data_IF_042647728868
#
_entry.id   IF_042647728868
#
_cell.length_a   1.000
_cell.length_b   1.000
_cell.length_c   1.000
_cell.angle_alpha   90.00
_cell.angle_beta   90.00
_cell.angle_gamma   90.00
#
_symmetry.space_group_name_H-M   'P 1'
#
loop_
_entity.id
_entity.type
_entity.pdbx_description
1 polymer ?
2 non-polymer ?
3 non-polymer ?
4 water ?
#
# COMPACT_ATOMS: atom_id res chain seq x y z
N UNK A 1 -14.29 8.03 -1.80
CA UNK A 1 -13.63 7.34 -0.65
C UNK A 1 -13.22 8.34 0.41
N UNK A 2 -12.43 7.88 1.38
CA UNK A 2 -11.81 8.73 2.43
C UNK A 2 -10.45 9.27 1.95
N UNK A 3 -9.96 10.37 2.52
CA UNK A 3 -8.64 10.84 2.11
C UNK A 3 -7.57 10.19 2.98
N UNK A 4 -6.61 9.54 2.36
CA UNK A 4 -5.53 8.92 3.09
C UNK A 4 -4.37 9.90 3.02
N UNK A 5 -3.93 10.40 4.18
CA UNK A 5 -2.74 11.24 4.28
C UNK A 5 -1.72 10.49 5.11
N UNK A 6 -0.52 10.33 4.56
CA UNK A 6 0.51 9.60 5.27
C UNK A 6 1.90 10.11 4.99
N UNK A 7 2.69 10.09 6.06
CA UNK A 7 4.11 10.32 5.95
C UNK A 7 4.73 9.08 5.29
N UNK A 8 5.65 9.31 4.35
CA UNK A 8 6.34 8.24 3.61
C UNK A 8 7.82 8.53 3.53
N UNK A 9 8.58 7.76 4.28
CA UNK A 9 10.03 7.87 4.30
C UNK A 9 10.62 6.57 3.85
N UNK A 10 11.66 6.67 3.04
CA UNK A 10 12.37 5.48 2.61
C UNK A 10 13.49 5.21 3.57
N UNK A 11 13.64 3.94 3.97
CA UNK A 11 14.84 3.49 4.70
C UNK A 11 15.82 3.00 3.64
N UNK A 12 17.04 3.53 3.66
CA UNK A 12 17.84 3.40 2.47
C UNK A 12 18.53 2.04 2.32
N UNK A 13 18.66 1.28 3.39
CA UNK A 13 19.32 -0.03 3.32
C UNK A 13 18.56 -1.05 4.13
N UNK A 14 18.85 -2.32 3.86
CA UNK A 14 18.32 -3.42 4.68
C UNK A 14 18.79 -3.28 6.12
N UNK A 15 20.00 -2.77 6.31
CA UNK A 15 20.53 -2.57 7.65
C UNK A 15 19.75 -1.52 8.44
N UNK A 16 19.38 -0.45 7.76
CA UNK A 16 18.58 0.63 8.35
C UNK A 16 17.25 0.08 8.79
N UNK A 17 16.62 -0.72 7.92
CA UNK A 17 15.37 -1.38 8.27
C UNK A 17 15.50 -2.32 9.48
N UNK A 18 16.53 -3.16 9.50
CA UNK A 18 16.72 -4.09 10.61
C UNK A 18 16.95 -3.33 11.91
N UNK A 19 17.82 -2.31 11.88
CA UNK A 19 18.06 -1.49 13.04
C UNK A 19 16.78 -0.83 13.53
N UNK A 20 15.98 -0.27 12.63
CA UNK A 20 14.75 0.38 13.07
C UNK A 20 13.77 -0.59 13.74
N UNK A 21 13.57 -1.74 13.10
CA UNK A 21 12.65 -2.75 13.67
C UNK A 21 13.15 -3.24 15.06
N UNK A 22 14.45 -3.38 15.25
CA UNK A 22 14.99 -3.75 16.56
C UNK A 22 14.70 -2.65 17.58
N UNK A 23 14.93 -1.40 17.19
CA UNK A 23 14.66 -0.27 18.10
C UNK A 23 13.19 -0.17 18.47
N UNK A 24 12.31 -0.54 17.54
CA UNK A 24 10.89 -0.42 17.80
C UNK A 24 10.25 -1.68 18.45
N UNK A 25 11.05 -2.70 18.73
CA UNK A 25 10.53 -3.96 19.30
C UNK A 25 9.48 -3.79 20.41
N UNK A 26 9.75 -2.96 21.43
CA UNK A 26 8.77 -2.94 22.53
C UNK A 26 7.39 -2.33 22.16
N UNK A 27 7.35 -1.59 21.06
CA UNK A 27 6.16 -0.92 20.54
C UNK A 27 5.39 -1.76 19.51
N UNK A 28 5.87 -2.96 19.22
CA UNK A 28 5.27 -3.78 18.19
C UNK A 28 3.84 -4.18 18.53
N UNK A 29 2.97 -4.08 17.53
CA UNK A 29 1.56 -4.47 17.64
C UNK A 29 1.28 -5.76 16.89
N UNK A 30 1.66 -5.78 15.62
CA UNK A 30 1.39 -6.94 14.77
C UNK A 30 2.22 -6.87 13.53
N UNK A 31 2.34 -8.02 12.89
CA UNK A 31 3.03 -8.14 11.63
C UNK A 31 2.05 -8.71 10.62
N UNK A 32 1.98 -8.05 9.47
CA UNK A 32 1.07 -8.44 8.40
C UNK A 32 1.86 -8.82 7.20
N UNK A 33 1.46 -9.92 6.60
CA UNK A 33 1.94 -10.32 5.29
C UNK A 33 0.89 -9.88 4.28
N UNK A 34 1.32 -9.07 3.32
CA UNK A 34 0.43 -8.52 2.30
C UNK A 34 0.91 -8.99 0.96
N UNK A 35 -0.03 -9.38 0.10
CA UNK A 35 0.26 -9.57 -1.30
C UNK A 35 -0.60 -8.57 -2.08
N UNK A 36 0.04 -7.66 -2.79
CA UNK A 36 -0.67 -6.59 -3.47
C UNK A 36 -0.73 -6.96 -4.94
N UNK A 37 -1.93 -6.98 -5.49
CA UNK A 37 -2.09 -7.25 -6.92
C UNK A 37 -2.89 -6.12 -7.53
N UNK A 38 -2.66 -5.86 -8.81
CA UNK A 38 -3.19 -4.66 -9.46
C UNK A 38 -3.86 -4.99 -10.76
N UNK A 39 -4.87 -4.21 -11.10
CA UNK A 39 -5.68 -4.48 -12.28
C UNK A 39 -5.88 -3.22 -13.11
N UNK A 40 -5.89 -3.36 -14.42
CA UNK A 40 -6.18 -2.23 -15.30
C UNK A 40 -6.53 -2.82 -16.65
N UNK A 41 -6.88 -1.98 -17.60
CA UNK A 41 -6.98 -2.44 -18.96
C UNK A 41 -5.58 -2.49 -19.59
N UNK A 42 -5.41 -3.22 -20.70
CA UNK A 42 -4.12 -3.20 -21.40
C UNK A 42 -3.72 -1.84 -21.95
N UNK A 43 -4.69 -0.97 -22.13
CA UNK A 43 -4.43 0.42 -22.50
C UNK A 43 -4.08 1.29 -21.28
N UNK A 44 -4.04 0.72 -20.07
CA UNK A 44 -3.75 1.50 -18.85
C UNK A 44 -4.75 2.65 -18.59
N UNK A 45 -6.03 2.39 -18.84
CA UNK A 45 -7.07 3.41 -18.67
C UNK A 45 -7.10 3.99 -17.26
N UNK A 46 -7.00 3.16 -16.23
CA UNK A 46 -7.04 3.70 -14.87
C UNK A 46 -5.80 4.49 -14.60
N UNK A 47 -4.66 3.89 -14.93
CA UNK A 47 -3.37 4.52 -14.68
C UNK A 47 -3.26 5.91 -15.32
N UNK A 48 -3.63 6.02 -16.60
CA UNK A 48 -3.67 7.32 -17.27
C UNK A 48 -4.68 8.30 -16.66
N UNK A 49 -5.68 7.80 -15.92
CA UNK A 49 -6.64 8.63 -15.20
C UNK A 49 -6.33 8.77 -13.71
N UNK A 50 -5.05 8.56 -13.38
CA UNK A 50 -4.50 8.70 -12.02
C UNK A 50 -5.21 7.81 -11.00
N UNK A 51 -5.56 6.60 -11.41
CA UNK A 51 -6.24 5.69 -10.53
C UNK A 51 -5.52 4.35 -10.49
N UNK A 52 -5.55 3.72 -9.31
CA UNK A 52 -4.96 2.41 -9.08
C UNK A 52 -6.01 1.50 -8.43
N UNK A 53 -6.23 0.32 -9.01
CA UNK A 53 -7.17 -0.67 -8.47
C UNK A 53 -6.35 -1.86 -7.95
N UNK A 54 -6.36 -2.00 -6.63
CA UNK A 54 -5.58 -3.01 -5.93
C UNK A 54 -6.49 -4.04 -5.30
N UNK A 55 -6.12 -5.31 -5.40
CA UNK A 55 -6.64 -6.35 -4.50
C UNK A 55 -5.46 -6.72 -3.62
N UNK A 56 -5.63 -6.49 -2.32
CA UNK A 56 -4.64 -6.84 -1.32
C UNK A 56 -5.10 -8.08 -0.62
N UNK A 57 -4.22 -9.06 -0.57
CA UNK A 57 -4.43 -10.28 0.21
C UNK A 57 -3.59 -10.17 1.47
N UNK A 58 -4.23 -10.34 2.63
CA UNK A 58 -3.66 -10.04 3.93
C UNK A 58 -3.73 -11.21 4.82
N UNK A 59 -2.67 -11.40 5.59
CA UNK A 59 -2.59 -12.49 6.54
C UNK A 59 -1.69 -12.05 7.74
N UNK A 60 -2.11 -12.34 8.96
CA UNK A 60 -1.22 -12.14 10.06
C UNK A 60 -0.06 -13.12 9.98
N UNK A 61 1.13 -12.63 10.29
CA UNK A 61 2.23 -13.48 10.66
C UNK A 61 1.88 -14.06 12.02
N UNK A 68 -7.98 -17.66 15.59
CA UNK A 68 -8.21 -17.68 14.14
C UNK A 68 -7.64 -16.47 13.41
N UNK A 69 -6.94 -16.75 12.31
CA UNK A 69 -6.30 -15.75 11.44
C UNK A 69 -6.64 -16.07 9.99
N UNK A 70 -7.92 -15.92 9.62
CA UNK A 70 -8.25 -16.16 8.22
C UNK A 70 -7.60 -15.11 7.33
N UNK A 71 -7.16 -15.52 6.14
CA UNK A 71 -6.68 -14.50 5.24
C UNK A 71 -7.83 -13.65 4.73
N UNK A 72 -7.49 -12.45 4.30
CA UNK A 72 -8.47 -11.46 3.92
C UNK A 72 -8.11 -10.85 2.60
N UNK A 73 -9.13 -10.42 1.87
CA UNK A 73 -8.97 -9.73 0.61
C UNK A 73 -9.71 -8.40 0.68
N UNK A 74 -8.98 -7.33 0.36
CA UNK A 74 -9.50 -5.97 0.39
C UNK A 74 -9.26 -5.36 -1.00
N UNK A 75 -10.34 -4.87 -1.59
CA UNK A 75 -10.26 -4.11 -2.84
C UNK A 75 -10.09 -2.64 -2.47
N UNK A 76 -9.12 -1.98 -3.11
CA UNK A 76 -8.84 -0.55 -2.89
C UNK A 76 -8.81 0.17 -4.23
N UNK A 77 -9.52 1.28 -4.32
CA UNK A 77 -9.40 2.20 -5.43
C UNK A 77 -8.73 3.42 -4.83
N UNK A 78 -7.55 3.76 -5.33
CA UNK A 78 -6.83 4.98 -4.97
C UNK A 78 -6.81 5.91 -6.16
N UNK A 79 -7.29 7.13 -5.97
CA UNK A 79 -7.46 8.11 -7.04
C UNK A 79 -6.78 9.43 -6.73
N UNK A 80 -6.20 10.03 -7.76
CA UNK A 80 -5.65 11.37 -7.72
C UNK A 80 -4.61 11.54 -6.61
N UNK A 81 -3.57 10.69 -6.63
CA UNK A 81 -2.51 10.75 -5.61
C UNK A 81 -1.58 11.95 -5.78
N UNK A 82 -1.11 12.51 -4.66
CA UNK A 82 -0.01 13.47 -4.68
C UNK A 82 1.02 12.98 -3.71
N UNK A 83 2.29 13.16 -4.01
CA UNK A 83 3.36 12.74 -3.10
C UNK A 83 4.42 13.77 -3.24
N UNK A 84 4.67 14.52 -2.17
CA UNK A 84 5.66 15.60 -2.20
C UNK A 84 6.18 15.80 -0.83
N UNK A 85 7.48 16.06 -0.74
CA UNK A 85 8.08 16.35 0.53
C UNK A 85 7.87 15.23 1.55
N UNK A 86 7.83 13.97 1.11
CA UNK A 86 7.64 12.84 2.00
C UNK A 86 6.26 12.69 2.60
N UNK A 87 5.27 13.35 1.98
CA UNK A 87 3.87 13.27 2.42
C UNK A 87 2.99 12.93 1.22
N UNK A 88 2.19 11.88 1.41
CA UNK A 88 1.26 11.34 0.41
C UNK A 88 -0.16 11.71 0.79
N UNK A 89 -0.98 12.08 -0.18
CA UNK A 89 -2.40 12.28 0.00
C UNK A 89 -3.06 11.65 -1.20
N UNK A 90 -4.08 10.84 -0.95
CA UNK A 90 -4.77 10.15 -2.04
C UNK A 90 -6.16 9.84 -1.55
N UNK A 91 -7.14 9.83 -2.45
CA UNK A 91 -8.48 9.34 -2.11
C UNK A 91 -8.46 7.81 -2.16
N UNK A 92 -8.92 7.17 -1.09
CA UNK A 92 -8.91 5.71 -1.03
C UNK A 92 -10.30 5.22 -0.69
N UNK A 93 -10.81 4.31 -1.52
CA UNK A 93 -12.06 3.64 -1.27
C UNK A 93 -11.74 2.16 -1.12
N UNK A 94 -12.07 1.56 0.03
CA UNK A 94 -11.75 0.15 0.31
C UNK A 94 -12.96 -0.66 0.68
N UNK A 95 -12.88 -1.96 0.40
CA UNK A 95 -13.96 -2.87 0.70
C UNK A 95 -13.43 -4.29 0.78
N UNK A 96 -13.82 -5.01 1.83
CA UNK A 96 -13.45 -6.41 1.96
C UNK A 96 -14.34 -7.24 1.06
N UNK A 97 -13.74 -8.20 0.39
CA UNK A 97 -14.49 -9.18 -0.37
C UNK A 97 -14.03 -10.56 0.03
N UNK A 98 -14.74 -11.58 -0.42
CA UNK A 98 -14.38 -12.95 -0.05
C UNK A 98 -13.03 -13.29 -0.62
N UNK A 99 -12.20 -13.93 0.20
CA UNK A 99 -10.84 -14.29 -0.18
C UNK A 99 -10.84 -15.20 -1.41
N UNK A 100 -11.69 -16.21 -1.44
CA UNK A 100 -11.67 -17.12 -2.59
C UNK A 100 -12.02 -16.43 -3.89
N UNK A 101 -12.92 -15.45 -3.80
CA UNK A 101 -13.38 -14.68 -4.95
C UNK A 101 -12.22 -13.81 -5.44
N UNK A 102 -11.56 -13.13 -4.51
CA UNK A 102 -10.37 -12.34 -4.87
C UNK A 102 -9.33 -13.19 -5.59
N UNK A 103 -9.07 -14.37 -5.05
CA UNK A 103 -8.11 -15.30 -5.63
C UNK A 103 -8.46 -15.68 -7.07
N UNK A 104 -9.73 -15.94 -7.32
CA UNK A 104 -10.18 -16.30 -8.66
C UNK A 104 -9.95 -15.16 -9.64
N UNK A 105 -10.10 -13.92 -9.18
CA UNK A 105 -9.90 -12.76 -10.05
C UNK A 105 -8.45 -12.52 -10.49
N UNK A 106 -7.49 -12.89 -9.65
CA UNK A 106 -6.08 -12.82 -10.03
C UNK A 106 -5.85 -13.77 -11.19
N UNK A 107 -6.43 -14.97 -11.09
CA UNK A 107 -6.36 -15.97 -12.14
C UNK A 107 -7.11 -15.53 -13.40
N UNK A 108 -8.33 -15.01 -13.20
CA UNK A 108 -9.24 -14.63 -14.28
C UNK A 108 -9.84 -13.26 -14.00
N UNK A 109 -9.18 -12.18 -14.42
CA UNK A 109 -9.62 -10.81 -14.09
C UNK A 109 -11.01 -10.42 -14.55
N UNK A 110 -11.49 -11.00 -15.64
CA UNK A 110 -12.87 -10.79 -16.06
C UNK A 110 -13.85 -11.10 -14.95
N UNK A 111 -13.49 -12.01 -14.03
CA UNK A 111 -14.36 -12.33 -12.90
C UNK A 111 -14.55 -11.20 -11.90
N UNK A 112 -13.76 -10.14 -11.98
CA UNK A 112 -14.10 -8.92 -11.25
C UNK A 112 -15.53 -8.48 -11.55
N UNK A 113 -15.98 -8.70 -12.79
CA UNK A 113 -17.37 -8.46 -13.22
C UNK A 113 -18.38 -9.29 -12.42
N UNK A 114 -17.95 -10.39 -11.81
CA UNK A 114 -18.89 -11.31 -11.14
C UNK A 114 -18.95 -11.13 -9.62
N UNK A 115 -18.39 -10.06 -9.05
CA UNK A 115 -18.24 -9.95 -7.58
C UNK A 115 -19.39 -9.27 -6.83
N UNK A 116 -19.96 -8.23 -7.42
CA UNK A 116 -21.00 -7.43 -6.72
C UNK A 116 -20.46 -6.46 -5.65
N UNK A 117 -19.33 -5.84 -5.96
CA UNK A 117 -18.59 -5.01 -5.01
C UNK A 117 -18.95 -3.56 -5.23
N UNK A 118 -19.11 -2.83 -4.12
CA UNK A 118 -19.33 -1.38 -4.13
C UNK A 118 -18.22 -0.63 -4.83
N UNK A 119 -16.99 -0.98 -4.47
CA UNK A 119 -15.83 -0.27 -5.01
C UNK A 119 -15.71 -0.55 -6.51
N UNK A 120 -15.96 -1.79 -6.93
CA UNK A 120 -15.90 -2.11 -8.34
C UNK A 120 -17.00 -1.40 -9.16
N UNK A 121 -18.17 -1.26 -8.56
CA UNK A 121 -19.24 -0.50 -9.17
C UNK A 121 -18.79 0.93 -9.34
N UNK A 122 -18.17 1.51 -8.31
CA UNK A 122 -17.59 2.86 -8.43
C UNK A 122 -16.55 2.97 -9.57
N UNK A 123 -15.69 1.97 -9.74
CA UNK A 123 -14.73 1.99 -10.84
C UNK A 123 -15.51 2.02 -12.17
N UNK A 124 -16.51 1.17 -12.30
CA UNK A 124 -17.32 1.17 -13.53
C UNK A 124 -17.95 2.53 -13.83
N UNK A 125 -18.62 3.09 -12.83
CA UNK A 125 -19.34 4.35 -12.98
C UNK A 125 -18.41 5.53 -13.26
N UNK A 126 -17.27 5.59 -12.59
CA UNK A 126 -16.41 6.77 -12.66
C UNK A 126 -15.45 6.73 -13.82
N UNK A 127 -15.05 5.54 -14.22
CA UNK A 127 -14.08 5.40 -15.28
C UNK A 127 -14.73 4.87 -16.54
N UNK A 128 -16.03 4.56 -16.50
CA UNK A 128 -16.78 4.29 -17.72
C UNK A 128 -16.70 2.91 -18.34
N UNK A 129 -16.73 1.88 -17.50
CA UNK A 129 -16.71 0.51 -17.97
C UNK A 129 -18.04 -0.14 -17.65
N UNK A 130 -18.54 -0.97 -18.54
CA UNK A 130 -19.74 -1.73 -18.22
C UNK A 130 -19.44 -3.07 -17.60
N UNK A 131 -18.20 -3.55 -17.74
CA UNK A 131 -17.75 -4.78 -17.08
C UNK A 131 -16.22 -4.78 -17.06
N UNK A 132 -15.64 -5.84 -16.51
CA UNK A 132 -14.19 -5.96 -16.42
C UNK A 132 -13.67 -7.01 -17.38
N UNK A 133 -14.39 -7.27 -18.46
CA UNK A 133 -13.98 -8.30 -19.41
C UNK A 133 -12.66 -7.98 -20.08
N UNK A 134 -12.41 -6.68 -20.29
CA UNK A 134 -11.17 -6.21 -20.88
C UNK A 134 -10.04 -5.95 -19.91
N UNK A 135 -10.22 -6.31 -18.64
CA UNK A 135 -9.18 -6.08 -17.62
C UNK A 135 -8.13 -7.20 -17.59
N UNK A 136 -6.94 -6.82 -17.15
CA UNK A 136 -5.83 -7.76 -16.98
C UNK A 136 -5.23 -7.49 -15.62
N UNK A 137 -4.55 -8.51 -15.11
CA UNK A 137 -3.81 -8.40 -13.86
C UNK A 137 -2.43 -7.91 -14.23
N UNK A 138 -2.02 -6.80 -13.61
CA UNK A 138 -0.68 -6.26 -13.87
C UNK A 138 0.38 -7.02 -13.12
N UNK A 139 -0.03 -7.89 -12.20
CA UNK A 139 0.87 -8.60 -11.34
C UNK A 139 0.85 -7.91 -10.00
N UNK A 140 1.94 -8.06 -9.28
CA UNK A 140 1.95 -7.64 -7.91
C UNK A 140 3.27 -7.80 -7.21
N UNK A 141 3.22 -7.57 -5.92
CA UNK A 141 4.39 -7.70 -5.09
C UNK A 141 3.95 -7.97 -3.68
N UNK A 142 4.85 -8.59 -2.92
CA UNK A 142 4.60 -8.83 -1.49
C UNK A 142 5.17 -7.71 -0.63
N UNK A 143 4.56 -7.53 0.52
CA UNK A 143 5.03 -6.56 1.50
C UNK A 143 4.84 -7.14 2.88
N UNK A 144 5.86 -7.00 3.72
CA UNK A 144 5.76 -7.36 5.12
C UNK A 144 5.68 -6.05 5.87
N UNK A 145 4.58 -5.87 6.57
CA UNK A 145 4.28 -4.64 7.29
C UNK A 145 4.29 -4.91 8.79
N UNK A 146 5.26 -4.29 9.47
CA UNK A 146 5.33 -4.31 10.93
C UNK A 146 4.66 -3.06 11.44
N UNK A 147 3.70 -3.25 12.33
CA UNK A 147 2.89 -2.15 12.85
C UNK A 147 3.27 -1.91 14.32
N UNK A 148 3.54 -0.64 14.65
CA UNK A 148 4.02 -0.25 15.98
C UNK A 148 3.16 0.87 16.49
N UNK A 149 2.94 0.88 17.80
CA UNK A 149 2.22 1.95 18.47
C UNK A 149 3.26 2.71 19.26
N UNK A 150 3.68 3.84 18.70
CA UNK A 150 4.86 4.58 19.18
C UNK A 150 4.55 6.07 19.29
N UNK A 151 4.67 6.63 20.50
CA UNK A 151 4.58 8.08 20.71
C UNK A 151 3.29 8.65 20.15
N UNK A 152 2.21 7.88 20.28
CA UNK A 152 0.91 8.34 19.88
C UNK A 152 0.57 8.14 18.41
N UNK A 153 1.44 7.50 17.66
CA UNK A 153 1.12 7.26 16.26
C UNK A 153 1.22 5.79 15.95
N UNK A 154 0.67 5.42 14.79
CA UNK A 154 0.77 4.08 14.28
C UNK A 154 1.80 4.08 13.18
N UNK A 155 2.97 3.53 13.46
CA UNK A 155 4.04 3.42 12.48
C UNK A 155 3.87 2.11 11.72
N UNK A 156 3.96 2.16 10.40
CA UNK A 156 3.88 0.97 9.58
C UNK A 156 5.22 0.88 8.88
N UNK A 157 6.03 -0.12 9.24
CA UNK A 157 7.36 -0.26 8.68
C UNK A 157 7.29 -1.42 7.68
N UNK A 158 7.60 -1.09 6.43
CA UNK A 158 7.35 -1.93 5.26
C UNK A 158 8.64 -2.47 4.68
N UNK A 159 8.65 -3.76 4.44
CA UNK A 159 9.67 -4.41 3.62
C UNK A 159 8.93 -4.92 2.38
N UNK A 160 9.19 -4.26 1.26
CA UNK A 160 8.48 -4.50 0.02
C UNK A 160 9.38 -5.30 -0.90
N UNK A 161 8.86 -6.45 -1.34
CA UNK A 161 9.66 -7.42 -2.06
C UNK A 161 9.24 -7.39 -3.51
N UNK A 162 10.08 -6.77 -4.33
CA UNK A 162 9.93 -6.78 -5.79
C UNK A 162 10.84 -7.83 -6.46
N UNK A 163 10.54 -8.14 -7.72
CA UNK A 163 11.41 -8.99 -8.58
C UNK A 163 12.86 -8.63 -8.51
N UNK A 164 13.07 -7.34 -8.69
CA UNK A 164 14.39 -6.77 -8.90
C UNK A 164 15.13 -6.55 -7.60
N UNK A 165 14.43 -6.58 -6.47
CA UNK A 165 15.06 -6.38 -5.16
C UNK A 165 14.05 -5.87 -4.15
N UNK A 166 14.51 -5.56 -2.94
CA UNK A 166 13.63 -5.07 -1.87
C UNK A 166 13.76 -3.56 -1.63
N UNK A 167 12.66 -2.91 -1.23
CA UNK A 167 12.70 -1.54 -0.68
C UNK A 167 12.10 -1.54 0.69
N UNK A 168 12.44 -0.52 1.46
CA UNK A 168 12.05 -0.41 2.86
C UNK A 168 11.52 0.99 3.07
N UNK A 169 10.45 1.09 3.84
CA UNK A 169 9.78 2.36 4.11
C UNK A 169 9.19 2.41 5.50
N UNK A 170 8.99 3.62 6.00
CA UNK A 170 8.15 3.85 7.15
C UNK A 170 6.99 4.67 6.67
N UNK A 171 5.78 4.26 6.98
CA UNK A 171 4.59 5.06 6.71
C UNK A 171 3.88 5.39 7.99
N UNK A 172 3.19 6.52 8.00
CA UNK A 172 2.40 6.87 9.16
C UNK A 172 1.20 7.68 8.72
N UNK A 173 0.01 7.11 8.88
CA UNK A 173 -1.20 7.77 8.50
C UNK A 173 -1.56 8.72 9.61
N UNK A 174 -1.82 9.97 9.25
CA UNK A 174 -2.06 11.01 10.26
C UNK A 174 -2.67 12.27 9.63
N UNK A 175 -3.49 12.97 10.44
CA UNK A 175 -3.99 14.30 10.11
C UNK A 175 -2.97 15.43 10.35
N UNK A 176 -1.84 15.10 11.00
CA UNK A 176 -0.78 16.04 11.29
C UNK A 176 0.53 15.58 10.70
N UNK A 177 0.60 15.42 9.37
CA UNK A 177 1.79 14.84 8.79
C UNK A 177 3.06 15.65 9.02
N UNK A 178 2.99 16.97 9.05
CA UNK A 178 4.22 17.75 9.22
C UNK A 178 4.81 17.51 10.63
N UNK A 179 3.96 17.57 11.64
CA UNK A 179 4.38 17.34 13.03
C UNK A 179 4.85 15.91 13.29
N UNK A 180 4.13 14.96 12.72
CA UNK A 180 4.54 13.56 12.83
C UNK A 180 5.83 13.25 12.06
N UNK A 181 5.96 13.80 10.86
CA UNK A 181 7.17 13.58 10.09
C UNK A 181 8.39 14.14 10.80
N UNK A 182 8.28 15.34 11.38
CA UNK A 182 9.35 15.89 12.20
C UNK A 182 9.71 15.00 13.39
N UNK A 183 8.70 14.51 14.12
CA UNK A 183 8.91 13.59 15.24
C UNK A 183 9.65 12.31 14.85
N UNK A 184 9.24 11.71 13.74
CA UNK A 184 9.91 10.52 13.22
C UNK A 184 11.34 10.84 12.78
N UNK A 185 11.51 11.89 11.98
CA UNK A 185 12.83 12.32 11.48
C UNK A 185 13.84 12.61 12.58
N UNK A 186 13.38 13.24 13.67
CA UNK A 186 14.27 13.50 14.81
C UNK A 186 14.78 12.17 15.37
N UNK A 187 13.88 11.21 15.54
CA UNK A 187 14.22 9.90 16.08
C UNK A 187 15.19 9.15 15.18
N UNK A 188 14.90 9.10 13.88
CA UNK A 188 15.77 8.41 12.93
C UNK A 188 17.14 9.06 12.88
N UNK A 189 17.18 10.39 12.93
CA UNK A 189 18.45 11.13 12.91
C UNK A 189 19.28 10.82 14.16
N UNK A 190 18.64 10.93 15.32
CA UNK A 190 19.31 10.62 16.60
C UNK A 190 19.88 9.20 16.61
N UNK A 191 19.18 8.27 15.97
CA UNK A 191 19.55 6.86 16.01
C UNK A 191 20.41 6.44 14.85
N UNK A 192 20.77 7.41 14.01
CA UNK A 192 21.63 7.22 12.85
C UNK A 192 21.07 6.16 11.89
N UNK A 193 19.77 6.25 11.65
CA UNK A 193 19.13 5.40 10.67
C UNK A 193 19.13 6.11 9.31
N UNK A 194 19.56 5.43 8.28
CA UNK A 194 19.61 6.03 6.96
C UNK A 194 18.23 6.10 6.34
N UNK A 195 17.81 7.31 6.00
CA UNK A 195 16.50 7.56 5.39
C UNK A 195 16.46 8.76 4.46
N UNK A 196 15.43 8.81 3.63
CA UNK A 196 15.11 10.02 2.88
C UNK A 196 13.60 10.05 2.72
N UNK A 197 13.07 11.12 2.15
CA UNK A 197 11.65 11.10 1.76
C UNK A 197 11.44 10.07 0.68
N UNK A 198 10.30 9.37 0.69
CA UNK A 198 9.92 8.58 -0.49
C UNK A 198 9.39 9.50 -1.54
N UNK A 199 9.80 9.32 -2.78
CA UNK A 199 9.24 10.14 -3.82
C UNK A 199 8.52 9.33 -4.88
N UNK A 200 8.26 8.05 -4.60
CA UNK A 200 7.51 7.19 -5.53
C UNK A 200 6.62 6.32 -4.67
N UNK A 201 5.41 6.03 -5.13
CA UNK A 201 4.57 5.05 -4.48
C UNK A 201 5.12 3.63 -4.73
N UNK A 202 4.69 2.68 -3.93
CA UNK A 202 5.08 1.29 -4.14
C UNK A 202 4.65 0.80 -5.54
N UNK A 203 3.45 1.19 -5.95
CA UNK A 203 2.92 0.84 -7.28
C UNK A 203 3.82 1.40 -8.36
N UNK A 204 4.21 2.66 -8.24
CA UNK A 204 5.13 3.28 -9.21
C UNK A 204 6.49 2.57 -9.25
N UNK A 205 7.05 2.22 -8.10
CA UNK A 205 8.30 1.45 -8.07
C UNK A 205 8.11 0.12 -8.84
N UNK A 206 7.02 -0.58 -8.52
CA UNK A 206 6.68 -1.84 -9.16
C UNK A 206 6.59 -1.72 -10.69
N UNK A 207 5.93 -0.67 -11.15
CA UNK A 207 5.76 -0.45 -12.58
C UNK A 207 7.01 0.04 -13.28
N UNK A 208 7.95 0.66 -12.56
CA UNK A 208 9.21 1.12 -13.17
C UNK A 208 10.16 -0.03 -13.49
N UNK A 209 10.00 -1.16 -12.82
CA UNK A 209 10.87 -2.32 -13.00
C UNK A 209 12.22 -2.11 -12.35
#
# INVERSE_FOLDING_TARGET
GAMEVEVKLRLLTAAAHLRLTTLLTPYHLKTLHQRNTFFDTPKNDLSLRRAVLRLRFLQNAAVSAASPSPPRCIVSLKAKPTLANGISRVEEDEEEIEYWIGKECVESPAKLSDIGSRVLKRVKEEYGFNDFLGFVCLGGFENVRNVYEWRGVKLEVDETKYDFGNCYEIECETEEPERVKTMIEEFLTEEKIEFSNSDMTKFAVFRSGKLP
#
